data_IF_762472343362
#
_entry.id   IF_762472343362
#
_cell.length_a   1.000
_cell.length_b   1.000
_cell.length_c   1.000
_cell.angle_alpha   90.00
_cell.angle_beta   90.00
_cell.angle_gamma   90.00
#
_symmetry.space_group_name_H-M   'P 1'
#
loop_
_entity.id
_entity.type
_entity.pdbx_description
1 polymer ?
#
# COMPACT_ATOMS: atom_id res chain seq x y z
N UNK A 1 17.09 -1.80 10.80
CA UNK A 1 17.80 -1.40 9.36
C UNK A 1 17.34 -1.24 8.52
N UNK A 2 15.58 -2.13 8.61
CA UNK A 2 14.60 -2.43 7.66
C UNK A 2 13.85 -0.69 7.58
N UNK A 3 14.13 -0.19 8.28
CA UNK A 3 13.57 1.48 8.85
C UNK A 3 14.04 2.34 8.42
N UNK A 4 15.67 2.33 7.61
CA UNK A 4 16.99 3.20 7.57
C UNK A 4 16.92 3.19 5.64
N UNK A 5 15.83 2.42 4.83
CA UNK A 5 15.72 2.28 3.67
C UNK A 5 16.15 3.41 2.84
N UNK A 6 17.03 3.90 1.84
CA UNK A 6 17.19 5.05 1.50
C UNK A 6 15.89 5.35 0.69
N UNK A 7 14.83 4.37 0.13
CA UNK A 7 13.44 4.98 -0.40
C UNK A 7 12.48 4.97 0.63
N UNK A 8 12.62 4.65 1.90
CA UNK A 8 11.15 5.00 3.43
C UNK A 8 10.69 6.71 3.10
N UNK A 9 11.77 7.55 2.71
CA UNK A 9 10.69 8.80 2.74
C UNK A 9 9.90 8.54 1.50
N UNK A 10 10.23 7.87 0.78
CA UNK A 10 9.53 8.44 -0.60
C UNK A 10 8.35 6.95 -1.21
N UNK A 11 8.48 6.12 -0.36
CA UNK A 11 7.53 5.05 0.20
C UNK A 11 6.35 5.63 0.95
N UNK A 12 6.57 6.20 2.16
CA UNK A 12 5.30 6.37 2.68
C UNK A 12 4.89 8.12 2.53
N UNK A 13 5.69 9.05 1.71
CA UNK A 13 4.93 9.95 1.21
C UNK A 13 4.05 9.66 0.13
N UNK A 14 3.83 8.52 -0.68
CA UNK A 14 3.42 8.14 -1.83
C UNK A 14 2.19 7.08 -0.86
N UNK A 15 2.30 6.36 -0.16
CA UNK A 15 1.42 6.08 0.94
C UNK A 15 0.34 7.14 1.40
N UNK A 16 0.54 7.99 1.91
CA UNK A 16 0.39 9.37 2.65
C UNK A 16 -0.44 9.52 1.78
N UNK A 17 -0.23 9.99 0.72
CA UNK A 17 -0.81 10.81 -0.57
C UNK A 17 -2.23 9.62 -1.08
N UNK A 18 -1.64 8.61 -1.35
CA UNK A 18 -2.86 7.87 -1.53
C UNK A 18 -4.27 7.43 -0.04
N UNK A 19 -3.37 7.16 0.54
CA UNK A 19 -4.55 7.63 1.92
C UNK A 19 -5.25 8.69 1.75
N UNK A 20 -4.79 10.11 1.70
CA UNK A 20 -5.75 11.26 1.61
C UNK A 20 -6.75 10.93 -0.04
N UNK A 21 -6.26 10.52 -0.91
CA UNK A 21 -7.12 10.33 -2.56
C UNK A 21 -7.68 9.16 -1.98
N UNK A 22 -7.79 8.20 -1.20
CA UNK A 22 -8.72 7.02 -1.07
C UNK A 22 -9.80 7.78 -0.11
N UNK A 23 -9.48 9.07 0.74
CA UNK A 23 -11.07 9.50 1.57
C UNK A 23 -11.54 10.24 0.97
N UNK A 24 -10.86 11.10 -0.13
CA UNK A 24 -11.62 12.04 -1.40
C UNK A 24 -12.60 11.18 -1.96
N UNK A 25 -12.08 10.37 -2.61
CA UNK A 25 -12.81 9.18 -3.38
C UNK A 25 -13.93 8.57 -2.68
N UNK A 26 -13.63 7.98 -1.44
CA UNK A 26 -14.91 8.29 -0.61
C UNK A 26 -15.98 9.32 -0.71
N UNK A 27 -15.35 10.38 -0.42
CA UNK A 27 -16.28 11.52 -0.29
C UNK A 27 -17.07 11.69 -1.56
N UNK A 28 -15.91 11.12 -2.36
CA UNK A 28 -16.82 11.81 -3.98
C UNK A 28 -17.88 10.91 -4.23
N UNK A 29 -18.11 9.81 -4.43
CA UNK A 29 -19.06 8.96 -4.14
C UNK A 29 -20.71 9.16 -3.54
N UNK A 30 -19.91 9.44 -2.14
CA UNK A 30 -21.14 10.39 -0.92
C UNK A 30 -21.80 11.44 -1.30
N UNK A 31 -21.14 12.31 -2.37
CA UNK A 31 -21.57 13.76 -2.49
C UNK A 31 -22.21 13.93 -3.74
N UNK A 32 -23.14 14.57 -4.31
CA UNK A 32 -24.25 14.57 -5.16
C UNK A 32 -23.28 15.89 -6.29
N UNK A 33 -22.95 15.26 -7.57
CA UNK A 33 -22.42 16.38 -8.71
C UNK A 33 -20.70 16.06 -8.39
N UNK A 34 -20.13 14.91 -8.32
CA UNK A 34 -19.01 14.95 -7.78
C UNK A 34 -18.62 13.79 -8.74
N UNK A 35 -19.06 13.96 -10.00
CA UNK A 35 -18.77 12.85 -11.26
C UNK A 35 -17.17 13.47 -11.93
N UNK A 36 -16.63 14.57 -12.00
CA UNK A 36 -15.21 14.78 -12.47
C UNK A 36 -14.08 14.30 -11.59
N UNK A 37 -14.27 14.80 -10.54
CA UNK A 37 -13.57 14.56 -8.89
C UNK A 37 -13.55 13.21 -8.67
N UNK A 38 -14.46 12.38 -9.22
CA UNK A 38 -14.51 10.87 -8.76
C UNK A 38 -13.75 10.36 -9.84
N UNK A 39 -13.68 10.87 -11.19
CA UNK A 39 -13.01 10.48 -12.77
C UNK A 39 -11.39 10.14 -12.03
N UNK A 40 -11.06 11.51 -11.81
CA UNK A 40 -9.66 11.78 -11.54
C UNK A 40 -9.18 11.74 -9.96
N UNK A 41 -9.51 11.65 -9.20
CA UNK A 41 -9.30 10.68 -7.76
C UNK A 41 -9.23 9.55 -8.10
N UNK A 42 -9.82 9.15 -8.77
CA UNK A 42 -9.72 6.86 -9.27
C UNK A 42 -8.75 7.19 -10.02
N UNK A 43 -8.56 8.01 -10.84
CA UNK A 43 -7.22 8.20 -11.73
C UNK A 43 -5.90 8.03 -10.92
N UNK A 44 -5.81 8.90 -10.10
CA UNK A 44 -5.03 9.37 -9.03
C UNK A 44 -4.27 8.54 -8.28
N UNK A 45 -5.76 7.66 -7.77
CA UNK A 45 -5.64 6.24 -6.96
C UNK A 45 -5.01 5.37 -7.54
N UNK A 46 -5.13 4.92 -8.35
CA UNK A 46 -4.67 4.04 -9.78
C UNK A 46 -3.25 4.28 -9.79
N UNK A 47 -2.44 5.57 -10.10
CA UNK A 47 -1.33 5.66 -10.75
C UNK A 47 -0.51 5.82 -8.80
N UNK A 48 -0.64 6.11 -8.15
CA UNK A 48 -0.05 6.06 -6.99
C UNK A 48 -0.03 4.89 -6.07
N UNK A 49 -0.79 3.85 -6.24
CA UNK A 49 -1.34 2.13 -6.56
C UNK A 49 -0.20 1.30 -6.71
N UNK A 50 0.15 1.89 -8.31
CA UNK A 50 1.12 1.10 -9.22
C UNK A 50 2.57 1.56 -8.79
N UNK A 51 2.72 2.94 -8.69
CA UNK A 51 3.81 3.47 -8.07
C UNK A 51 4.13 3.41 -6.59
N UNK A 52 3.08 2.97 -5.66
CA UNK A 52 3.56 2.15 -4.24
C UNK A 52 4.17 1.21 -4.51
N UNK A 53 3.41 0.26 -5.47
CA UNK A 53 3.54 -1.47 -5.68
C UNK A 53 4.67 -1.92 -6.10
N UNK A 54 4.92 -0.58 -7.14
CA UNK A 54 6.73 -0.40 -7.66
C UNK A 54 7.87 -0.36 -6.64
N UNK A 55 7.56 0.74 -5.78
CA UNK A 55 8.81 1.20 -4.72
C UNK A 55 8.58 -0.51 -4.13
N UNK A 56 7.53 -0.62 -3.21
CA UNK A 56 7.42 -2.13 -2.36
C UNK A 56 7.63 -3.71 -3.04
N UNK A 57 7.63 -3.90 -4.43
CA UNK A 57 8.60 -4.62 -5.15
C UNK A 57 9.82 -4.59 -5.54
N UNK A 58 10.42 -3.06 -5.06
CA UNK A 58 12.01 -2.92 -5.64
C UNK A 58 12.34 -3.28 -4.42
N UNK A 59 12.06 -2.76 -3.18
CA UNK A 59 12.56 -2.68 -1.89
C UNK A 59 12.60 -3.90 -0.99
N UNK A 60 11.57 -4.89 -1.32
CA UNK A 60 11.62 -6.23 -1.09
C UNK A 60 11.90 -7.31 -1.65
N UNK A 61 11.81 -7.41 -2.98
CA UNK A 61 11.93 -8.29 -4.20
C UNK A 61 13.26 -8.43 -4.99
N UNK A 62 13.37 -7.11 -5.12
CA UNK A 62 14.73 -6.49 -6.73
C UNK A 62 15.66 -6.49 -5.73
N UNK A 63 15.87 -5.34 -4.73
CA UNK A 63 16.79 -5.02 -4.14
C UNK A 63 17.61 -6.25 -2.97
N UNK A 64 19.15 -6.66 -3.97
CA UNK A 64 19.33 -7.46 -3.42
C UNK A 64 20.80 -7.36 -2.36
N UNK A 65 21.16 -5.61 -2.18
CA UNK A 65 22.43 -5.53 -1.70
C UNK A 65 21.93 -4.41 -0.25
N UNK A 66 20.92 -5.44 0.62
CA UNK A 66 20.25 -5.54 2.16
C UNK A 66 21.41 -6.38 2.66
N UNK A 67 21.70 -5.49 3.86
CA UNK A 67 22.48 -6.28 5.44
C UNK A 67 21.49 -7.45 5.65
N UNK A 68 22.66 -8.05 6.42
CA UNK A 68 21.77 -9.00 7.13
C UNK A 68 20.84 -8.97 7.95
N UNK A 69 20.31 -7.91 8.73
CA UNK A 69 19.21 -7.67 9.24
C UNK A 69 18.09 -7.09 8.47
N UNK A 70 18.35 -6.23 7.88
CA UNK A 70 17.11 -6.30 6.51
C UNK A 70 16.62 -7.24 5.80
N UNK A 71 17.74 -8.43 5.41
CA UNK A 71 17.38 -9.49 5.16
C UNK A 71 16.37 -10.34 5.49
N UNK A 72 17.03 -10.42 7.05
CA UNK A 72 15.87 -11.05 8.24
C UNK A 72 14.54 -10.73 7.98
N UNK A 73 15.10 -9.49 8.02
CA UNK A 73 13.43 -8.49 8.33
C UNK A 73 12.66 -8.62 6.66
N UNK A 74 12.59 -8.49 5.80
CA UNK A 74 12.47 -9.23 4.98
C UNK A 74 11.89 -10.31 4.55
N UNK A 75 12.62 -11.28 4.54
CA UNK A 75 12.26 -12.48 5.01
C UNK A 75 11.05 -13.43 5.53
N UNK A 76 11.06 -12.33 6.77
CA UNK A 76 9.97 -12.76 7.92
C UNK A 76 8.73 -11.59 7.30
N UNK A 77 8.59 -10.73 6.24
CA UNK A 77 8.20 -10.06 5.87
C UNK A 77 7.04 -10.76 4.96
N UNK A 78 7.96 -11.15 4.09
CA UNK A 78 7.22 -11.94 2.68
C UNK A 78 7.27 -12.99 2.43
N UNK A 79 8.02 -13.83 3.32
CA UNK A 79 7.70 -15.19 2.73
C UNK A 79 7.58 -15.95 4.46
N UNK A 80 7.48 -15.27 5.55
CA UNK A 80 7.61 -15.70 6.72
C UNK A 80 6.82 -15.35 8.06
N UNK A 81 6.68 -15.04 9.36
CA UNK A 81 5.52 -15.20 10.15
C UNK A 81 4.50 -13.62 9.79
N UNK A 82 5.12 -12.76 9.09
CA UNK A 82 4.46 -11.91 8.50
C UNK A 82 3.56 -11.33 6.83
N UNK A 83 3.78 -12.49 6.66
CA UNK A 83 3.71 -13.04 5.08
C UNK A 83 1.92 -12.82 4.84
N UNK A 84 1.01 -13.15 5.87
CA UNK A 84 -0.38 -12.84 5.58
C UNK A 84 -0.76 -11.17 5.40
N UNK A 85 -0.30 -10.44 6.08
CA UNK A 85 -0.07 -9.04 6.55
C UNK A 85 0.29 -8.29 5.51
N UNK A 86 1.96 -8.64 4.95
CA UNK A 86 2.23 -8.65 3.15
C UNK A 86 0.94 -8.83 2.27
N UNK A 87 0.80 -9.88 2.27
CA UNK A 87 0.12 -10.15 0.53
C UNK A 87 -1.25 -10.28 0.61
N UNK A 88 -1.92 -10.67 1.82
CA UNK A 88 -3.45 -10.94 2.15
C UNK A 88 -3.68 -9.43 1.94
N UNK A 89 -3.43 -8.15 3.19
CA UNK A 89 -3.68 -7.45 4.13
C UNK A 89 -2.82 -6.36 2.77
N UNK A 90 -1.46 -5.95 2.80
CA UNK A 90 -1.12 -5.11 2.02
C UNK A 90 -1.70 -5.02 0.51
N UNK A 91 -0.95 -6.30 -0.29
CA UNK A 91 -0.77 -6.22 -1.75
C UNK A 91 -2.14 -6.42 -2.24
N UNK A 92 -3.05 -8.20 -1.68
CA UNK A 92 -4.27 -7.88 -2.21
C UNK A 92 -5.57 -6.82 -1.81
N UNK A 93 -5.52 -6.71 -0.56
CA UNK A 93 -6.62 -5.51 -0.33
C UNK A 93 -6.13 -4.35 -0.68
N UNK A 94 -4.82 -3.79 -0.20
CA UNK A 94 -4.52 -2.48 -0.55
C UNK A 94 -4.46 -2.22 -1.92
N UNK A 95 -3.74 -3.02 -2.88
CA UNK A 95 -3.61 -2.80 -4.03
C UNK A 95 -4.35 -3.34 -5.45
N UNK A 96 -4.04 -4.61 -5.32
CA UNK A 96 -5.01 -5.60 -6.05
C UNK A 96 -6.38 -5.22 -6.57
N UNK A 97 -6.84 -5.55 -4.90
CA UNK A 97 -8.54 -5.22 -4.91
C UNK A 97 -9.04 -3.94 -5.41
N UNK A 98 -8.57 -3.04 -4.59
CA UNK A 98 -9.24 -1.56 -5.25
C UNK A 98 -8.57 -1.10 -6.50
N UNK A 99 -8.07 -1.28 -7.31
CA UNK A 99 -7.45 -1.49 -9.18
C UNK A 99 -8.44 -1.89 -9.60
N UNK A 100 -8.83 -3.36 -8.97
CA UNK A 100 -10.34 -4.34 -10.29
C UNK A 100 -11.39 -3.44 -9.86
N UNK A 101 -11.78 -3.18 -8.43
CA UNK A 101 -12.80 -2.48 -8.44
C UNK A 101 -13.19 -0.85 -9.30
N UNK A 102 -11.94 -0.01 -9.13
CA UNK A 102 -12.01 1.27 -9.96
C UNK A 102 -12.12 0.80 -11.38
N UNK A 103 -11.60 -0.19 -11.88
CA UNK A 103 -11.84 -0.95 -13.58
C UNK A 103 -13.34 -1.03 -13.67
N UNK A 104 -13.86 -2.22 -12.96
CA UNK A 104 -15.36 -2.47 -13.14
C UNK A 104 -16.14 -1.07 -13.48
N UNK A 105 -16.05 -0.16 -12.15
CA UNK A 105 -16.89 1.03 -12.11
C UNK A 105 -18.26 0.26 -11.66
N UNK A 106 -18.65 1.25 -10.73
CA UNK A 106 -20.12 1.65 -10.68
C UNK A 106 -20.36 2.17 -9.28
N UNK A 107 -21.68 2.43 -8.89
CA UNK A 107 -22.33 3.72 -8.05
C UNK A 107 -21.17 3.61 -6.36
N UNK A 108 -21.09 2.59 -5.79
CA UNK A 108 -20.77 2.48 -4.09
C UNK A 108 -18.77 1.79 -4.63
N UNK A 109 -18.24 1.52 -5.93
CA UNK A 109 -17.51 0.75 -5.97
C UNK A 109 -16.30 1.42 -6.10
N UNK A 110 -15.94 2.88 -5.87
CA UNK A 110 -15.03 3.71 -5.61
C UNK A 110 -14.86 4.09 -3.95
N UNK A 111 -15.85 3.90 -3.31
CA UNK A 111 -15.90 3.66 -1.81
C UNK A 111 -15.39 3.02 -1.10
N UNK A 112 -15.80 1.87 -1.60
CA UNK A 112 -15.19 -0.02 -1.23
C UNK A 112 -13.57 0.26 -1.65
N UNK A 113 -13.37 0.87 -2.92
CA UNK A 113 -12.03 1.19 -2.93
C UNK A 113 -11.13 1.80 -2.47
N UNK A 114 -11.74 2.69 -1.89
CA UNK A 114 -11.11 3.90 -0.82
C UNK A 114 -10.75 2.63 0.54
N UNK A 115 -11.84 2.49 1.25
CA UNK A 115 -11.80 1.55 2.13
C UNK A 115 -11.01 0.64 1.98
N UNK A 116 -10.82 -0.32 1.20
CA UNK A 116 -9.95 -1.16 0.82
C UNK A 116 -8.52 -0.67 0.75
N UNK A 117 -8.05 0.23 -0.23
CA UNK A 117 -6.70 0.90 0.21
C UNK A 117 -6.49 1.41 1.40
N UNK A 118 -7.42 2.14 2.57
CA UNK A 118 -6.66 2.38 3.79
C UNK A 118 -7.02 1.22 4.70
N UNK A 119 -7.25 0.10 4.43
CA UNK A 119 -6.96 -0.89 5.07
C UNK A 119 -5.78 -1.51 4.93
N UNK A 120 -5.33 -1.72 3.08
CA UNK A 120 -4.68 -2.85 3.01
C UNK A 120 -3.26 -1.82 3.48
N UNK A 121 -3.10 -0.41 3.63
CA UNK A 121 -1.85 0.15 3.77
C UNK A 121 -1.54 0.09 5.03
N UNK A 122 -2.62 0.15 6.10
CA UNK A 122 -2.43 -0.22 7.50
C UNK A 122 -1.74 -1.73 7.84
N UNK A 123 -2.56 -2.74 6.74
CA UNK A 123 -2.07 -3.88 7.14
C UNK A 123 -0.86 -3.72 6.60
N UNK A 124 -0.30 -3.57 5.67
CA UNK A 124 0.88 -3.68 4.92
C UNK A 124 2.18 -3.04 6.16
N UNK A 125 1.53 -1.50 6.75
CA UNK A 125 2.59 -0.78 7.46
C UNK A 125 2.73 -1.90 8.83
N UNK A 126 1.41 -2.17 9.42
CA UNK A 126 1.51 -3.17 10.37
C UNK A 126 3.13 -4.16 10.11
N UNK A 127 2.67 -5.06 9.11
CA UNK A 127 3.84 -5.90 8.82
C UNK A 127 4.72 -5.59 8.66
N UNK A 128 5.25 -4.37 8.10
CA UNK A 128 6.33 -3.59 7.64
C UNK A 128 7.04 -3.07 9.12
N UNK A 129 6.48 -3.00 10.14
CA UNK A 129 6.75 -1.79 11.34
C UNK A 129 7.34 -3.73 12.64
N UNK A 130 6.14 -4.78 12.80
CA UNK A 130 6.66 -5.73 13.29
C UNK A 130 7.63 -6.88 12.58
N UNK A 131 8.23 -6.48 11.13
CA UNK A 131 9.31 -7.25 10.54
C UNK A 131 10.19 -6.77 10.90
N UNK A 132 10.59 -5.23 11.16
CA UNK A 132 11.63 -4.22 11.15
C UNK A 132 11.87 -4.72 12.34
N UNK A 133 11.49 -5.65 13.42
CA UNK A 133 11.98 -5.93 14.73
C UNK A 133 12.32 -6.80 14.86
N UNK A 134 12.20 -7.97 13.54
CA UNK A 134 12.80 -9.33 13.98
C UNK A 134 14.27 -9.33 14.33
N UNK A 135 15.14 -9.03 13.82
CA UNK A 135 16.37 -8.77 13.90
C UNK A 135 17.27 -8.61 15.04
N UNK A 136 17.34 -9.55 15.58
CA UNK A 136 18.21 -9.20 17.49
C UNK A 136 19.15 -7.75 17.71
N UNK A 137 18.74 -6.54 18.12
CA UNK A 137 19.12 -5.51 18.28
C UNK A 137 20.59 -5.66 18.95
N UNK A 138 21.84 -6.56 18.74
CA UNK A 138 23.10 -7.40 19.20
C UNK A 138 24.21 -6.68 18.11
#
# INVERSE_FOLDING_TARGET
ELWQGKYLPLHMGVQAGIAGLAICLILADSLENMSKIHEYTSAAVMCGLIVSGCIICYEHVINRSASTAVRIANQALVFGSYRWWFWLGGILSGHVLPMVLLIIRGEVLGSIAGVCVIAGLFYYEYGFILAGQEPSNS
#
